data_IF_474805043354
#
_entry.id   IF_474805043354
#
_cell.length_a   1.000
_cell.length_b   1.000
_cell.length_c   1.000
_cell.angle_alpha   90.00
_cell.angle_beta   90.00
_cell.angle_gamma   90.00
#
_symmetry.space_group_name_H-M   'P 1'
#
loop_
_entity.id
_entity.type
_entity.pdbx_description
1 polymer ?
#
# COMPACT_ATOMS: atom_id res chain seq x y z
N UNK A 1 16.98 12.81 -1.45
CA UNK A 1 15.49 13.64 -1.25
C UNK A 1 15.56 13.79 0.19
N UNK A 2 15.37 13.10 1.03
CA UNK A 2 15.22 13.57 2.24
C UNK A 2 16.00 14.34 2.86
N UNK A 3 17.49 14.36 2.84
CA UNK A 3 18.55 15.61 3.17
C UNK A 3 18.01 17.03 2.70
N UNK A 4 17.62 17.10 1.81
CA UNK A 4 17.13 17.96 0.82
C UNK A 4 15.69 19.05 1.33
N UNK A 5 14.95 18.21 1.43
CA UNK A 5 13.78 18.00 2.24
C UNK A 5 13.64 18.42 3.50
N UNK A 6 15.11 18.31 4.60
CA UNK A 6 14.72 18.25 5.87
C UNK A 6 14.05 19.23 6.56
N UNK A 7 13.59 19.09 7.40
CA UNK A 7 12.35 19.99 7.74
C UNK A 7 11.25 20.04 7.05
N UNK A 8 11.02 19.94 6.03
CA UNK A 8 9.81 19.72 5.06
C UNK A 8 9.09 18.41 5.04
N UNK A 9 10.34 17.36 5.08
CA UNK A 9 9.64 16.15 5.58
C UNK A 9 8.28 15.92 7.09
N UNK A 10 7.36 14.85 6.80
CA UNK A 10 6.19 15.47 7.67
C UNK A 10 5.43 16.69 8.09
N UNK A 11 6.01 17.41 7.67
CA UNK A 11 5.60 18.98 7.86
C UNK A 11 4.98 19.64 6.35
N UNK A 12 5.43 18.94 5.44
CA UNK A 12 4.82 19.70 4.16
C UNK A 12 4.22 18.68 2.91
N UNK A 13 5.34 17.83 3.41
CA UNK A 13 5.50 16.96 1.94
C UNK A 13 5.99 15.44 2.93
N UNK A 14 5.31 14.19 2.18
CA UNK A 14 6.22 12.79 2.07
C UNK A 14 7.04 12.59 1.13
N UNK A 15 7.99 12.17 1.84
CA UNK A 15 9.14 11.29 0.42
C UNK A 15 9.45 10.12 0.50
N UNK A 16 9.68 9.35 -0.67
CA UNK A 16 10.01 7.98 -0.32
C UNK A 16 11.16 7.87 -1.60
N UNK A 17 12.41 7.70 -1.48
CA UNK A 17 13.22 8.00 -2.72
C UNK A 17 13.16 9.25 -3.59
N UNK A 18 13.10 8.84 -4.96
CA UNK A 18 13.12 10.09 -5.74
C UNK A 18 11.50 10.59 -5.64
N UNK A 19 10.31 10.28 -5.22
CA UNK A 19 8.68 10.59 -5.18
C UNK A 19 8.62 11.28 -3.82
N UNK A 20 7.77 12.66 -4.18
CA UNK A 20 7.34 13.09 -3.11
C UNK A 20 6.00 13.42 -3.40
N UNK A 21 5.15 13.28 -2.51
CA UNK A 21 3.52 13.44 -2.14
C UNK A 21 3.18 15.13 -1.50
N UNK A 22 2.70 15.77 -1.63
CA UNK A 22 1.97 16.82 -0.82
C UNK A 22 0.79 17.23 -0.81
N UNK A 23 0.17 16.85 0.17
CA UNK A 23 -0.97 16.57 0.46
C UNK A 23 -1.46 17.87 1.69
N UNK A 24 -3.22 17.98 1.53
CA UNK A 24 -3.21 19.02 2.77
C UNK A 24 -4.90 19.55 2.94
N UNK A 25 -5.25 20.23 3.81
CA UNK A 25 -6.82 20.00 3.82
C UNK A 25 -7.42 21.54 3.02
N UNK A 26 -6.73 22.24 2.64
CA UNK A 26 -7.20 23.51 1.89
C UNK A 26 -6.22 24.00 0.82
N UNK A 27 -6.60 24.54 -0.38
CA UNK A 27 -5.78 24.85 -1.48
C UNK A 27 -5.14 25.55 -1.24
N UNK A 28 -4.86 27.03 -0.16
CA UNK A 28 -3.85 27.84 0.51
C UNK A 28 -3.17 27.25 0.78
N UNK A 29 -3.07 26.27 1.92
CA UNK A 29 -1.89 25.37 2.43
C UNK A 29 -1.52 24.81 1.51
N UNK A 30 -1.73 24.40 0.85
CA UNK A 30 -1.17 22.99 -0.65
C UNK A 30 -0.37 24.08 -1.31
N UNK A 31 -1.01 25.39 -1.69
CA UNK A 31 -0.18 26.10 -2.31
C UNK A 31 1.01 26.32 -2.47
N UNK A 32 1.01 26.87 -0.70
CA UNK A 32 2.11 27.44 0.22
C UNK A 32 3.19 26.69 0.63
N UNK A 33 2.41 25.00 0.58
CA UNK A 33 3.41 24.01 0.74
C UNK A 33 4.32 23.61 -0.90
N UNK A 34 3.53 23.12 -2.02
CA UNK A 34 4.20 23.49 -2.99
C UNK A 34 5.32 24.72 -3.34
N UNK A 35 4.93 25.71 -3.15
CA UNK A 35 5.50 26.59 -3.41
C UNK A 35 7.27 26.61 -2.19
N UNK A 36 7.28 26.22 -1.13
CA UNK A 36 8.33 25.85 -0.33
C UNK A 36 9.21 24.91 -0.81
N UNK A 37 8.25 23.14 -1.23
CA UNK A 37 9.44 21.91 -1.78
C UNK A 37 9.98 22.33 -3.24
N UNK A 38 9.18 23.44 -3.97
CA UNK A 38 10.01 23.68 -4.99
C UNK A 38 10.88 24.35 -5.09
N UNK A 39 11.35 25.33 -4.08
CA UNK A 39 11.87 26.18 -3.68
C UNK A 39 13.54 25.27 -3.07
N UNK A 40 13.10 24.34 -1.76
CA UNK A 40 14.18 23.64 -2.24
C UNK A 40 14.63 22.49 -3.07
N UNK A 41 14.13 22.01 -3.88
CA UNK A 41 14.08 21.30 -5.01
C UNK A 41 15.18 22.90 -5.68
N UNK A 42 14.65 23.60 -6.14
CA UNK A 42 15.68 24.86 -6.72
C UNK A 42 16.76 24.85 -6.33
N UNK A 43 16.74 25.27 -4.59
CA UNK A 43 18.05 25.56 -4.06
C UNK A 43 19.43 24.35 -3.89
N UNK A 44 18.97 22.97 -4.20
CA UNK A 44 19.43 22.06 -4.14
C UNK A 44 19.67 21.69 -5.79
N UNK A 45 19.56 22.62 -6.81
CA UNK A 45 19.56 22.07 -8.28
C UNK A 45 19.19 21.00 -8.43
N UNK A 46 17.70 20.14 -7.91
CA UNK A 46 16.90 19.36 -8.26
C UNK A 46 16.21 19.74 -9.55
N UNK A 47 15.85 18.65 -10.56
CA UNK A 47 14.74 18.87 -11.50
C UNK A 47 13.46 17.89 -11.20
N UNK A 48 12.51 18.70 -11.61
CA UNK A 48 10.95 17.79 -11.55
C UNK A 48 10.90 17.28 -13.34
N UNK A 49 10.91 16.01 -13.44
CA UNK A 49 10.07 15.64 -14.83
C UNK A 49 8.52 16.33 -14.95
N UNK A 50 8.25 17.15 -15.91
CA UNK A 50 6.74 18.07 -15.84
C UNK A 50 5.51 17.31 -16.13
N UNK A 51 6.04 16.19 -16.90
CA UNK A 51 5.16 14.41 -17.77
C UNK A 51 4.47 13.69 -16.67
N UNK A 52 5.54 14.29 -15.69
CA UNK A 52 5.36 12.95 -14.43
C UNK A 52 4.73 13.68 -13.12
N UNK A 53 4.53 15.37 -13.25
CA UNK A 53 3.92 15.75 -11.80
C UNK A 53 2.15 15.76 -12.03
N UNK A 54 1.99 15.49 -10.95
CA UNK A 54 0.44 15.38 -11.12
C UNK A 54 0.02 16.36 -10.26
N UNK A 55 -0.36 18.01 -10.50
CA UNK A 55 -0.74 19.04 -9.59
C UNK A 55 -1.94 18.76 -9.19
N UNK A 56 -2.63 19.94 -8.07
CA UNK A 56 -3.65 20.46 -7.94
C UNK A 56 -4.75 19.00 -7.95
N UNK A 57 -4.73 18.03 -7.75
CA UNK A 57 -5.75 16.81 -8.04
C UNK A 57 -6.34 16.31 -6.36
N UNK A 58 -7.48 16.33 -6.51
CA UNK A 58 -8.35 15.42 -5.40
C UNK A 58 -7.44 14.16 -5.23
N UNK A 59 -7.24 13.38 -6.01
CA UNK A 59 -6.68 12.07 -6.03
C UNK A 59 -5.59 12.12 -6.88
N UNK A 60 -4.57 10.94 -6.18
CA UNK A 60 -2.71 10.96 -6.86
C UNK A 60 -2.79 9.59 -6.71
N UNK A 61 -2.08 8.99 -7.41
CA UNK A 61 -1.19 7.54 -7.88
C UNK A 61 0.77 8.03 -6.83
N UNK A 62 0.60 7.42 -5.66
CA UNK A 62 1.91 7.28 -4.99
C UNK A 62 2.31 5.93 -4.49
N UNK A 63 3.26 5.59 -5.09
CA UNK A 63 3.77 4.05 -4.48
C UNK A 63 3.06 3.11 -4.55
N UNK A 64 2.13 2.98 -5.69
CA UNK A 64 1.30 1.95 -5.96
C UNK A 64 -0.03 1.81 -5.53
N UNK A 65 -0.26 3.33 -4.73
CA UNK A 65 -1.36 3.17 -3.76
C UNK A 65 -2.30 4.84 -4.67
N UNK A 66 -3.52 4.55 -4.40
CA UNK A 66 -4.27 5.93 -4.71
C UNK A 66 -4.59 6.44 -3.63
N UNK A 67 -4.50 7.79 -3.17
CA UNK A 67 -4.28 9.13 -2.11
C UNK A 67 -5.66 9.83 -2.42
N UNK A 68 -6.56 9.57 -2.13
CA UNK A 68 -7.92 10.39 -1.77
C UNK A 68 -8.34 10.93 -0.98
N UNK A 69 -8.86 12.17 -0.45
CA UNK A 69 -9.68 12.51 0.64
C UNK A 69 -10.31 11.09 1.70
N UNK A 70 -10.73 10.77 0.87
CA UNK A 70 -11.15 9.40 1.66
C UNK A 70 -10.33 8.06 2.12
N UNK A 71 -9.10 8.28 1.93
CA UNK A 71 -8.39 7.66 2.49
C UNK A 71 -7.16 6.43 1.70
N UNK A 72 -6.64 5.64 1.92
CA UNK A 72 -5.50 5.38 0.45
C UNK A 72 -6.27 3.59 0.22
N UNK A 73 -6.24 3.73 -0.62
CA UNK A 73 -6.69 2.41 -1.66
C UNK A 73 -5.40 1.83 -2.83
N UNK A 74 -5.40 -0.01 -3.10
CA UNK A 74 -5.04 0.03 -3.93
C UNK A 74 -5.26 0.34 -5.37
N UNK A 75 -4.02 0.55 -6.28
CA UNK A 75 -3.64 0.72 -7.66
C UNK A 75 -4.73 -0.21 -8.36
N UNK A 76 -5.74 0.41 -8.88
CA UNK A 76 -6.64 -0.51 -9.79
C UNK A 76 -5.59 -1.02 -11.21
N UNK A 77 -4.89 -0.35 -11.48
CA UNK A 77 -3.68 -0.83 -12.49
C UNK A 77 -3.07 -2.15 -11.77
N UNK A 78 -2.49 -2.13 -10.62
CA UNK A 78 -1.85 -3.36 -10.38
C UNK A 78 -2.67 -4.64 -9.44
N UNK A 79 -4.01 -4.14 -9.37
CA UNK A 79 -4.95 -5.16 -8.89
C UNK A 79 -5.66 -5.71 -9.98
N UNK A 80 -5.47 -5.01 -11.47
CA UNK A 80 -6.14 -5.88 -12.52
C UNK A 80 -5.01 -6.82 -12.86
N UNK A 81 -4.00 -6.52 -12.60
CA UNK A 81 -3.03 -7.70 -12.66
C UNK A 81 -2.99 -8.95 -11.98
N UNK A 82 -3.33 -8.67 -10.87
CA UNK A 82 -3.69 -9.66 -9.70
C UNK A 82 -5.00 -10.25 -10.15
N UNK A 83 -5.87 -9.83 -10.36
CA UNK A 83 -6.94 -10.30 -11.55
C UNK A 83 -6.63 -11.10 -12.16
N UNK A 84 -6.19 -10.80 -13.26
CA UNK A 84 -5.41 -11.94 -14.19
C UNK A 84 -4.82 -12.82 -14.49
N UNK A 85 -4.23 -12.78 -13.10
CA UNK A 85 -3.11 -13.54 -12.79
C UNK A 85 -3.26 -15.01 -12.92
N UNK A 86 -2.37 -15.79 -14.17
CA UNK A 86 -2.49 -16.97 -14.35
C UNK A 86 -2.09 -18.32 -13.20
N UNK A 87 -2.56 -19.22 -13.16
CA UNK A 87 -1.76 -20.27 -11.55
C UNK A 87 -0.60 -20.63 -11.50
N UNK A 88 0.15 -20.08 -10.73
CA UNK A 88 1.62 -20.28 -10.94
C UNK A 88 1.86 -22.10 -11.12
N UNK A 89 3.18 -22.20 -11.69
CA UNK A 89 3.54 -23.45 -12.38
C UNK A 89 4.88 -23.61 -11.71
N UNK A 90 5.56 -23.08 -11.01
CA UNK A 90 6.63 -23.03 -10.49
C UNK A 90 6.54 -22.05 -9.38
N UNK A 91 7.61 -22.03 -8.14
CA UNK A 91 7.83 -21.80 -6.99
C UNK A 91 8.49 -20.03 -7.77
N UNK A 92 9.06 -19.94 -8.69
CA UNK A 92 9.35 -18.31 -9.02
C UNK A 92 8.08 -17.07 -9.14
N UNK A 93 7.28 -18.02 -9.73
CA UNK A 93 6.04 -17.48 -10.46
C UNK A 93 5.32 -17.22 -9.05
N UNK A 94 4.59 -17.96 -8.51
CA UNK A 94 4.68 -17.79 -7.01
C UNK A 94 4.79 -17.17 -6.18
N UNK A 95 6.72 -17.14 -6.18
CA UNK A 95 7.13 -15.89 -5.20
C UNK A 95 6.68 -14.59 -5.83
N UNK A 96 6.82 -14.37 -7.40
CA UNK A 96 6.31 -13.23 -7.38
C UNK A 96 4.94 -12.58 -7.48
N UNK A 97 4.09 -13.49 -7.52
CA UNK A 97 2.38 -13.42 -6.98
C UNK A 97 2.53 -12.52 -5.70
N UNK A 98 2.99 -14.12 -4.80
CA UNK A 98 2.91 -13.74 -3.05
C UNK A 98 3.87 -12.50 -3.17
N UNK A 99 4.77 -11.77 -3.57
CA UNK A 99 5.49 -10.56 -2.88
C UNK A 99 4.60 -9.28 -3.57
N UNK A 100 3.75 -9.30 -4.58
CA UNK A 100 2.72 -8.30 -4.67
C UNK A 100 1.92 -8.59 -3.83
N UNK A 101 1.38 -9.62 -3.80
CA UNK A 101 0.35 -9.80 -2.53
C UNK A 101 0.51 -9.45 -0.82
N UNK A 102 1.89 -9.68 -0.80
CA UNK A 102 2.53 -9.03 0.42
C UNK A 102 2.10 -7.41 0.62
N UNK A 103 3.02 -7.03 -0.41
CA UNK A 103 2.78 -5.53 -0.65
C UNK A 103 1.38 -4.81 -0.42
N UNK A 104 0.40 -5.96 -0.93
CA UNK A 104 -1.22 -5.14 -0.66
C UNK A 104 -1.80 -5.92 0.91
N UNK A 105 -1.04 -6.93 1.69
CA UNK A 105 -1.66 -7.01 2.47
C UNK A 105 -1.80 -6.78 3.75
N UNK A 106 -2.29 -5.20 4.05
CA UNK A 106 -3.15 -4.46 4.71
C UNK A 106 -4.64 -4.15 4.12
N UNK A 107 -4.99 -4.73 3.36
CA UNK A 107 -6.06 -4.70 2.89
C UNK A 107 -6.64 -6.10 2.78
N UNK A 108 -5.65 -6.49 3.32
CA UNK A 108 -6.38 -8.05 3.50
C UNK A 108 -6.53 -8.98 4.77
N UNK A 109 -7.60 -9.12 5.15
CA UNK A 109 -8.12 -9.35 6.40
C UNK A 109 -7.77 -10.93 6.35
N UNK A 110 -7.11 -11.36 7.36
CA UNK A 110 -6.38 -12.78 7.59
C UNK A 110 -5.73 -13.29 6.57
N UNK A 111 -4.75 -12.33 5.90
CA UNK A 111 -3.37 -12.28 5.27
C UNK A 111 -2.76 -13.67 5.21
N UNK A 112 -2.40 -14.12 6.14
CA UNK A 112 -1.49 -14.80 6.54
C UNK A 112 -1.64 -16.14 6.65
N UNK A 113 -3.17 -16.25 7.09
CA UNK A 113 -4.17 -17.64 7.09
C UNK A 113 -4.50 -17.37 5.76
N UNK A 114 -5.06 -17.02 5.08
CA UNK A 114 -5.05 -17.92 3.63
C UNK A 114 -3.85 -17.88 2.85
N UNK A 115 -2.51 -17.24 2.96
CA UNK A 115 -1.38 -17.40 2.15
C UNK A 115 -1.00 -18.62 3.08
N UNK A 116 -0.91 -19.22 3.63
CA UNK A 116 -0.40 -20.30 4.41
C UNK A 116 -0.42 -21.60 3.52
N UNK A 117 -0.83 -22.19 2.77
CA UNK A 117 -0.86 -22.96 1.62
C UNK A 117 0.01 -22.68 0.51
N UNK A 118 0.04 -21.63 0.22
CA UNK A 118 1.22 -20.70 -0.58
C UNK A 118 2.44 -20.62 0.02
N UNK A 119 2.65 -20.37 0.85
CA UNK A 119 3.78 -19.94 1.39
C UNK A 119 4.65 -21.28 1.54
N UNK A 120 4.06 -22.44 1.94
CA UNK A 120 4.26 -23.51 2.09
C UNK A 120 4.90 -24.44 0.61
N UNK A 121 4.57 -23.63 -0.28
CA UNK A 121 5.49 -24.42 -1.75
C UNK A 121 6.29 -23.41 -1.89
N UNK A 122 6.93 -22.15 -1.32
CA UNK A 122 8.19 -21.48 -1.21
C UNK A 122 9.26 -21.29 -0.64
N UNK A 123 9.16 -22.99 0.44
CA UNK A 123 10.10 -23.61 1.15
C UNK A 123 10.88 -23.96 0.71
N UNK A 124 12.09 -24.18 1.35
CA UNK A 124 13.41 -24.87 0.85
C UNK A 124 13.11 -26.14 1.07
N UNK A 125 13.21 -27.41 -0.49
CA UNK A 125 13.75 -28.44 -0.39
C UNK A 125 12.00 -29.26 -0.95
N UNK A 126 11.08 -28.12 -0.66
CA UNK A 126 9.47 -28.70 -0.88
C UNK A 126 9.79 -29.23 -2.25
N UNK A 127 8.47 -30.07 -2.44
CA UNK A 127 8.40 -30.23 -4.28
C UNK A 127 7.50 -29.49 -4.69
N UNK A 128 7.31 -28.65 -5.43
CA UNK A 128 6.15 -27.90 -6.47
C UNK A 128 4.82 -29.13 -6.40
N UNK A 129 4.17 -29.11 -5.83
CA UNK A 129 2.69 -29.60 -6.18
C UNK A 129 1.64 -28.86 -5.73
N UNK A 130 1.51 -28.59 -6.51
CA UNK A 130 -0.34 -27.47 -7.05
C UNK A 130 -1.49 -28.14 -6.05
N UNK A 131 -1.58 -28.12 -4.88
CA UNK A 131 -3.21 -28.60 -4.47
C UNK A 131 -4.30 -27.99 -4.82
N UNK A 132 -5.63 -28.23 -4.43
CA UNK A 132 -7.24 -27.47 -4.26
C UNK A 132 -6.87 -26.39 -3.06
N UNK A 133 -6.32 -27.01 -2.49
CA UNK A 133 -5.94 -26.00 -1.20
C UNK A 133 -5.41 -24.64 -1.56
N UNK A 134 -4.26 -24.92 -2.48
CA UNK A 134 -3.38 -24.07 -2.80
C UNK A 134 -3.90 -22.85 -4.40
N UNK A 135 -4.96 -23.78 -4.61
CA UNK A 135 -5.81 -23.22 -5.85
C UNK A 135 -7.00 -22.35 -5.05
N UNK A 136 -7.59 -22.86 -4.38
CA UNK A 136 -8.25 -22.18 -3.35
C UNK A 136 -7.97 -21.00 -2.59
N UNK A 137 -6.62 -21.14 -2.08
CA UNK A 137 -5.94 -20.06 -1.49
C UNK A 137 -5.69 -18.66 -2.43
N UNK A 138 -5.07 -19.37 -3.40
CA UNK A 138 -4.41 -18.33 -4.59
C UNK A 138 -6.19 -17.73 -5.44
N UNK A 139 -6.56 -17.99 -5.52
CA UNK A 139 -8.32 -17.84 -6.02
C UNK A 139 -8.84 -16.55 -4.67
N UNK A 140 -8.96 -17.16 -3.50
CA UNK A 140 -8.99 -16.15 -2.62
C UNK A 140 -8.74 -14.80 -1.83
N UNK A 141 -7.13 -15.07 -2.20
CA UNK A 141 -6.33 -13.49 -2.61
C UNK A 141 -6.85 -12.61 -3.40
N UNK A 142 -6.92 -13.84 -4.91
CA UNK A 142 -7.21 -12.30 -5.70
C UNK A 142 -8.40 -11.72 -5.69
N UNK A 143 -9.75 -12.81 -4.91
CA UNK A 143 -10.93 -11.91 -4.67
C UNK A 143 -10.47 -10.94 -3.88
N UNK A 144 -10.06 -11.38 -2.84
CA UNK A 144 -9.70 -10.08 -1.53
C UNK A 144 -8.93 -8.41 -2.04
N UNK A 145 -8.14 -8.90 -2.92
CA UNK A 145 -7.31 -7.69 -3.28
C UNK A 145 -7.84 -7.17 -4.32
N UNK A 146 -9.00 -7.94 -4.96
CA UNK A 146 -10.40 -7.10 -5.57
C UNK A 146 -11.46 -5.98 -4.73
N UNK A 147 -11.70 -6.75 -3.78
CA UNK A 147 -12.80 -5.98 -3.16
C UNK A 147 -12.07 -5.21 -2.10
N UNK A 148 -10.71 -5.30 -2.07
CA UNK A 148 -9.93 -4.46 -0.84
C UNK A 148 -11.06 -3.16 -0.49
N UNK A 149 -11.05 -3.19 1.27
CA UNK A 149 -11.57 -1.54 1.40
C UNK A 149 -10.74 -0.76 1.15
N UNK A 150 -11.35 0.81 1.23
CA UNK A 150 -10.30 1.89 1.41
C UNK A 150 -10.00 1.94 2.64
N UNK A 151 -8.63 2.20 3.17
CA UNK A 151 -8.15 2.62 4.70
C UNK A 151 -8.44 4.04 5.02
N UNK A 152 -8.99 4.07 6.08
CA UNK A 152 -8.89 5.73 6.24
C UNK A 152 -8.16 6.16 7.00
N UNK A 153 -7.83 7.40 7.06
CA UNK A 153 -6.68 8.20 7.51
C UNK A 153 -6.55 8.07 8.91
N UNK A 154 -5.44 7.93 9.80
CA UNK A 154 -5.47 7.95 11.54
C UNK A 154 -6.07 9.58 11.94
N UNK A 155 -7.33 9.70 12.94
CA UNK A 155 -7.49 10.74 13.19
C UNK A 155 -6.61 10.74 14.36
N UNK A 156 -5.58 11.98 14.45
CA UNK A 156 -5.08 12.54 15.64
C UNK A 156 -6.00 13.43 16.77
N UNK A 157 -5.30 12.27 18.07
CA UNK A 157 -6.53 12.81 19.27
C UNK A 157 -7.43 11.89 19.66
N UNK A 158 -7.74 10.82 18.70
CA UNK A 158 -9.09 9.80 18.77
C UNK A 158 -8.23 8.49 19.17
N UNK A 159 -8.97 7.74 19.68
CA UNK A 159 -8.52 6.38 20.19
C UNK A 159 -8.23 5.33 19.50
N UNK A 160 -7.07 4.73 19.84
CA UNK A 160 -6.54 3.91 18.92
C UNK A 160 -6.91 2.01 19.39
N UNK A 161 -7.74 1.54 18.98
CA UNK A 161 -7.89 -0.02 19.19
C UNK A 161 -7.01 -0.90 17.80
N UNK A 162 -6.50 -1.50 19.05
CA UNK A 162 -5.26 -3.13 18.61
C UNK A 162 -6.26 -4.35 18.86
N UNK A 163 -7.15 -4.83 17.97
CA UNK A 163 -7.10 -6.29 18.44
C UNK A 163 -6.58 -7.19 18.01
N UNK A 164 -5.79 -7.90 18.53
CA UNK A 164 -4.98 -8.90 18.36
C UNK A 164 -5.42 -10.32 18.60
N UNK A 165 -4.88 -11.67 17.72
CA UNK A 165 -5.11 -13.12 18.36
C UNK A 165 -3.88 -13.76 17.47
N UNK A 166 -3.78 -14.50 18.26
CA UNK A 166 -2.76 -15.39 17.97
C UNK A 166 -3.08 -17.02 18.41
N UNK A 167 -2.91 -18.12 17.68
CA UNK A 167 -3.13 -19.56 17.62
C UNK A 167 -1.31 -19.76 17.32
N UNK A 168 -1.35 -21.46 17.86
CA UNK A 168 0.16 -22.03 17.71
C UNK A 168 0.72 -21.94 16.03
N UNK A 169 0.24 -21.43 15.02
CA UNK A 169 0.67 -21.64 13.60
C UNK A 169 0.71 -20.32 13.31
N UNK A 170 0.11 -19.16 13.66
CA UNK A 170 -0.27 -17.56 12.77
C UNK A 170 -0.59 -16.73 14.34
N UNK A 171 -0.06 -15.40 13.65
CA UNK A 171 -0.50 -14.04 15.21
C UNK A 171 -1.34 -13.21 13.82
N UNK A 172 -2.48 -12.39 14.35
CA UNK A 172 -2.92 -11.89 13.17
C UNK A 172 -3.28 -10.36 14.30
N UNK A 173 -3.45 -9.28 13.65
CA UNK A 173 -3.39 -8.07 14.67
C UNK A 173 -4.49 -6.94 13.66
N UNK A 174 -5.40 -6.09 14.01
CA UNK A 174 -5.92 -5.38 13.29
C UNK A 174 -6.20 -4.21 13.98
N UNK A 175 -5.58 -3.08 13.32
CA UNK A 175 -5.00 -1.84 14.02
C UNK A 175 -6.15 -0.51 13.21
N UNK A 176 -6.87 -0.05 14.18
CA UNK A 176 -8.65 0.22 13.97
C UNK A 176 -8.85 1.56 14.99
N UNK A 177 -9.55 2.79 14.34
CA UNK A 177 -10.33 3.60 15.49
C UNK A 177 -11.60 3.81 15.06
N UNK A 178 -12.60 4.08 15.84
CA UNK A 178 -14.16 4.83 15.87
C UNK A 178 -14.15 5.94 15.13
N UNK A 179 -14.83 5.63 13.83
CA UNK A 179 -15.05 7.18 12.95
C UNK A 179 -16.14 7.31 13.00
N UNK A 180 -16.75 8.21 12.94
CA UNK A 180 -18.58 8.82 13.27
C UNK A 180 -19.51 7.52 13.46
N UNK A 181 -18.85 6.38 14.99
CA UNK A 181 -19.80 4.87 15.15
C UNK A 181 -19.10 3.67 14.69
N UNK A 182 -18.34 3.87 13.66
CA UNK A 182 -18.32 3.11 12.46
C UNK A 182 -16.49 2.47 12.82
#
# INVERSE_FOLDING_TARGET
>A
METVLGGLSYEACLVYLDDIIIVERSFEEHFNNIRRVLQKLKEANLKLSPSKCHLFRREVTYLGHIISAEGVRTDPDKISAVKNWKSPTDVHQLRSFLGLCTYYRKFVKDFSTIARSLHKLTEAKQKFIWTNECNNAFNKLKDALTSAPILAYPETGKQFILDTDASCESIGAVFSQEIDGQ
#
